data_IF_141237383636
#
_entry.id   IF_141237383636
#
_cell.length_a   1.000
_cell.length_b   1.000
_cell.length_c   1.000
_cell.angle_alpha   90.00
_cell.angle_beta   90.00
_cell.angle_gamma   90.00
#
_symmetry.space_group_name_H-M   'P 1'
#
loop_
_entity.id
_entity.type
_entity.pdbx_description
1 polymer ?
#
# COMPACT_ATOMS: atom_id res chain seq x y z
N UNK A 1 -24.04 -40.13 -23.96
CA UNK A 1 -22.74 -39.37 -22.91
C UNK A 1 -23.08 -38.09 -22.55
N UNK A 2 -22.86 -38.08 -21.10
CA UNK A 2 -22.97 -36.15 -20.74
C UNK A 2 -22.15 -35.82 -21.18
N UNK A 3 -22.92 -34.27 -22.21
CA UNK A 3 -21.23 -34.04 -22.62
C UNK A 3 -20.87 -32.72 -21.32
N UNK A 4 -19.66 -32.43 -21.60
CA UNK A 4 -19.44 -31.63 -20.50
C UNK A 4 -18.85 -29.53 -20.72
N UNK A 5 -18.65 -28.99 -20.30
CA UNK A 5 -18.84 -27.50 -20.52
C UNK A 5 -17.48 -27.82 -21.89
N UNK A 6 -16.24 -28.61 -21.41
CA UNK A 6 -15.42 -28.12 -22.41
C UNK A 6 -15.61 -28.92 -23.69
N UNK A 7 -16.34 -29.92 -23.99
CA UNK A 7 -16.86 -30.13 -25.23
C UNK A 7 -17.79 -29.04 -25.97
N UNK A 8 -18.63 -28.03 -25.45
CA UNK A 8 -18.93 -26.71 -25.83
C UNK A 8 -17.64 -25.90 -26.11
N UNK A 9 -16.81 -25.77 -25.11
CA UNK A 9 -15.40 -25.20 -25.67
C UNK A 9 -14.82 -24.89 -26.59
N UNK A 10 -14.86 -26.40 -27.07
CA UNK A 10 -13.83 -27.04 -28.00
C UNK A 10 -14.80 -26.23 -29.07
N UNK A 11 -16.10 -27.07 -29.36
CA UNK A 11 -16.87 -26.43 -30.57
C UNK A 11 -16.58 -24.66 -30.76
N UNK A 12 -16.95 -24.08 -29.61
CA UNK A 12 -16.91 -22.46 -29.64
C UNK A 12 -15.84 -22.13 -29.92
N UNK A 13 -14.27 -22.76 -29.79
CA UNK A 13 -12.90 -22.14 -30.01
C UNK A 13 -12.90 -22.28 -31.59
N UNK A 14 -13.42 -23.43 -31.94
CA UNK A 14 -13.14 -24.25 -33.48
C UNK A 14 -14.14 -22.99 -34.47
N UNK A 15 -15.27 -22.62 -33.96
CA UNK A 15 -16.12 -21.84 -34.78
C UNK A 15 -15.24 -20.06 -34.52
N UNK A 16 -14.52 -19.87 -33.62
CA UNK A 16 -13.78 -18.35 -33.07
C UNK A 16 -12.95 -18.41 -33.67
N UNK A 17 -12.22 -19.31 -34.25
CA UNK A 17 -10.89 -19.50 -34.93
C UNK A 17 -9.84 -19.56 -33.63
N UNK A 18 -10.03 -19.96 -32.33
CA UNK A 18 -9.08 -19.90 -31.29
C UNK A 18 -8.41 -20.98 -30.93
N UNK A 19 -6.89 -20.33 -31.01
CA UNK A 19 -6.22 -21.54 -30.50
C UNK A 19 -6.25 -22.29 -29.20
N UNK A 20 -6.48 -23.67 -28.78
CA UNK A 20 -6.22 -24.59 -27.58
C UNK A 20 -5.07 -24.80 -27.99
N UNK A 21 -4.38 -24.82 -26.91
CA UNK A 21 -3.07 -25.39 -26.48
C UNK A 21 -3.38 -27.18 -26.31
N UNK A 22 -2.92 -27.76 -27.54
CA UNK A 22 -2.51 -29.33 -27.52
C UNK A 22 -2.64 -29.93 -26.36
N UNK A 23 -1.48 -29.45 -25.72
CA UNK A 23 -0.90 -30.22 -24.80
C UNK A 23 -0.51 -30.52 -23.46
N UNK A 24 -1.75 -29.68 -22.60
CA UNK A 24 -2.43 -30.01 -21.46
C UNK A 24 -4.33 -28.96 -21.23
N UNK A 25 -4.80 -30.31 -21.99
CA UNK A 25 -5.76 -29.48 -21.70
C UNK A 25 -6.23 -30.10 -19.93
N UNK A 26 -7.28 -28.61 -19.77
CA UNK A 26 -7.34 -28.82 -18.26
C UNK A 26 -8.58 -29.93 -18.11
N UNK A 27 -9.00 -30.19 -16.96
CA UNK A 27 -10.03 -31.65 -17.00
C UNK A 27 -9.57 -33.07 -16.78
N UNK A 28 -8.66 -33.53 -17.06
CA UNK A 28 -8.22 -34.60 -17.32
C UNK A 28 -8.43 -35.64 -16.76
N UNK A 29 -8.45 -35.47 -15.09
CA UNK A 29 -8.99 -36.14 -14.27
C UNK A 29 -10.23 -36.38 -13.75
N UNK A 30 -10.64 -37.86 -13.59
CA UNK A 30 -11.74 -38.66 -13.56
C UNK A 30 -12.72 -38.02 -12.27
N UNK A 31 -12.11 -36.94 -11.18
CA UNK A 31 -12.90 -36.35 -10.01
C UNK A 31 -13.40 -35.14 -10.90
N UNK A 32 -12.74 -34.42 -11.40
CA UNK A 32 -13.00 -32.97 -11.86
C UNK A 32 -13.93 -32.79 -13.07
N UNK A 33 -14.22 -34.19 -13.62
CA UNK A 33 -14.83 -34.16 -15.32
C UNK A 33 -16.40 -34.01 -14.87
N UNK A 34 -16.74 -34.82 -13.68
CA UNK A 34 -18.16 -34.42 -12.99
C UNK A 34 -18.53 -32.99 -12.69
N UNK A 35 -17.53 -32.46 -12.05
CA UNK A 35 -18.03 -30.61 -11.63
C UNK A 35 -18.09 -30.28 -12.95
N UNK A 36 -17.59 -30.70 -14.39
CA UNK A 36 -17.94 -29.81 -15.28
C UNK A 36 -19.21 -30.33 -16.39
N UNK A 37 -19.38 -30.99 -15.86
CA UNK A 37 -20.61 -32.05 -16.70
C UNK A 37 -21.76 -31.10 -16.03
N UNK A 38 -22.43 -30.73 -18.05
CA UNK A 38 -23.20 -29.61 -17.81
C UNK A 38 -24.79 -30.35 -17.05
N UNK A 39 -25.33 -29.65 -16.57
CA UNK A 39 -26.32 -29.54 -16.29
C UNK A 39 -27.80 -28.73 -17.32
N UNK A 40 -28.62 -29.82 -18.02
CA UNK A 40 -29.31 -29.75 -18.80
C UNK A 40 -30.44 -28.48 -18.20
N UNK A 41 -31.10 -29.00 -16.78
CA UNK A 41 -32.36 -28.39 -15.99
C UNK A 41 -31.93 -27.60 -14.98
N UNK A 42 -30.52 -27.82 -14.75
CA UNK A 42 -29.95 -26.75 -13.91
C UNK A 42 -28.90 -25.42 -13.98
N UNK A 43 -28.40 -24.56 -13.60
CA UNK A 43 -27.65 -23.28 -13.83
C UNK A 43 -26.20 -24.12 -13.85
N UNK A 44 -25.70 -23.67 -15.04
CA UNK A 44 -23.77 -23.67 -15.26
C UNK A 44 -23.72 -21.99 -15.12
N UNK A 45 -22.66 -21.92 -14.68
CA UNK A 45 -21.51 -21.43 -14.62
C UNK A 45 -20.47 -20.95 -15.00
N UNK A 46 -19.97 -20.15 -15.41
CA UNK A 46 -18.19 -19.79 -15.97
C UNK A 46 -17.87 -18.50 -14.92
N UNK A 47 -16.84 -19.18 -14.46
CA UNK A 47 -15.83 -17.98 -13.70
C UNK A 47 -14.43 -17.86 -14.65
N UNK A 48 -15.35 -16.19 -14.71
CA UNK A 48 -13.96 -14.84 -15.33
C UNK A 48 -12.86 -14.71 -14.41
N UNK A 49 -11.97 -14.95 -14.53
CA UNK A 49 -10.98 -13.94 -13.58
C UNK A 49 -10.11 -13.25 -14.48
N UNK A 50 -10.23 -11.55 -14.70
CA UNK A 50 -9.70 -11.03 -15.74
C UNK A 50 -8.54 -10.53 -14.78
N UNK A 51 -7.38 -9.88 -14.58
CA UNK A 51 -6.08 -9.18 -14.34
C UNK A 51 -5.15 -8.89 -15.14
N UNK A 52 -4.78 -8.22 -14.40
CA UNK A 52 -3.30 -7.76 -14.79
C UNK A 52 -1.90 -8.61 -14.77
N UNK A 53 -1.70 -9.68 -13.55
CA UNK A 53 -0.84 -10.89 -12.87
C UNK A 53 0.16 -10.06 -14.03
N UNK A 54 0.87 -9.15 -13.38
CA UNK A 54 2.38 -8.33 -14.20
C UNK A 54 3.22 -8.22 -12.83
N UNK A 55 4.01 -10.08 -12.45
CA UNK A 55 3.28 -11.04 -12.53
C UNK A 55 2.37 -11.41 -11.55
N UNK A 56 1.66 -12.94 -12.12
CA UNK A 56 1.04 -13.75 -10.87
C UNK A 56 1.34 -13.81 -9.62
N UNK A 57 0.78 -13.62 -8.46
CA UNK A 57 1.36 -13.74 -7.24
C UNK A 57 0.26 -14.84 -6.08
N UNK A 58 1.24 -14.95 -4.83
CA UNK A 58 0.04 -15.97 -3.91
C UNK A 58 -1.33 -15.35 -3.62
N UNK A 59 -1.51 -14.28 -3.17
CA UNK A 59 -2.72 -13.64 -3.50
C UNK A 59 -3.58 -13.65 -4.22
N UNK A 60 -3.50 -13.95 -5.38
CA UNK A 60 -4.27 -14.46 -6.90
C UNK A 60 -4.49 -15.73 -7.00
N UNK A 61 -3.88 -16.29 -6.09
CA UNK A 61 -3.80 -17.89 -6.36
C UNK A 61 -4.88 -18.40 -4.64
N UNK A 62 -4.69 -17.56 -3.98
CA UNK A 62 -6.12 -18.06 -2.48
C UNK A 62 -7.09 -17.02 -2.78
N UNK A 63 -7.53 -16.30 -3.39
CA UNK A 63 -8.66 -15.41 -3.92
C UNK A 63 -9.38 -16.80 -4.83
N UNK A 64 -8.63 -17.23 -6.20
CA UNK A 64 -9.24 -18.26 -6.87
C UNK A 64 -9.14 -19.52 -5.92
N UNK A 65 -8.48 -20.03 -5.09
CA UNK A 65 -8.73 -21.27 -4.41
C UNK A 65 -9.76 -21.12 -3.20
N UNK A 66 -10.07 -20.31 -2.79
CA UNK A 66 -11.35 -20.05 -2.21
C UNK A 66 -12.74 -20.02 -2.58
N UNK A 67 -12.56 -19.17 -3.96
CA UNK A 67 -14.31 -19.61 -4.78
C UNK A 67 -14.64 -21.06 -4.83
N UNK A 68 -13.25 -21.96 -5.55
CA UNK A 68 -13.10 -22.90 -6.09
C UNK A 68 -13.30 -23.72 -4.92
N UNK A 69 -12.74 -24.14 -3.65
CA UNK A 69 -13.10 -25.12 -3.12
C UNK A 69 -14.24 -24.90 -2.17
N UNK A 70 -14.51 -23.36 -1.68
CA UNK A 70 -15.77 -22.99 -1.05
C UNK A 70 -16.92 -22.97 -1.71
N UNK A 71 -17.44 -22.74 -2.52
CA UNK A 71 -18.54 -22.10 -3.54
C UNK A 71 -18.71 -22.77 -4.94
N UNK A 72 -17.78 -23.69 -5.94
CA UNK A 72 -17.87 -24.33 -6.52
C UNK A 72 -18.93 -24.60 -7.09
N UNK A 73 -19.29 -25.87 -5.95
CA UNK A 73 -20.19 -26.34 -5.97
C UNK A 73 -21.75 -25.71 -5.86
N UNK A 74 -21.69 -24.98 -4.66
CA UNK A 74 -22.85 -23.81 -4.30
C UNK A 74 -23.25 -23.14 -5.51
N UNK A 75 -22.30 -22.66 -6.06
CA UNK A 75 -22.39 -21.46 -6.92
C UNK A 75 -22.61 -22.48 -9.22
N UNK A 76 -22.56 -23.74 -8.42
CA UNK A 76 -22.78 -24.71 -10.09
C UNK A 76 -21.82 -23.96 -10.95
N UNK A 77 -20.28 -23.93 -10.71
CA UNK A 77 -18.91 -23.35 -10.97
C UNK A 77 -18.87 -24.48 -12.19
N UNK A 78 -18.80 -24.29 -13.48
CA UNK A 78 -18.47 -25.67 -14.46
C UNK A 78 -16.96 -26.03 -14.60
N UNK A 79 -16.22 -24.57 -14.89
CA UNK A 79 -15.01 -24.15 -14.94
C UNK A 79 -14.64 -22.50 -14.74
N UNK A 80 -13.33 -22.47 -14.87
CA UNK A 80 -12.80 -21.25 -14.61
C UNK A 80 -12.47 -20.51 -16.36
N UNK A 81 -12.53 -19.61 -16.79
CA UNK A 81 -11.73 -18.46 -17.73
C UNK A 81 -10.68 -17.86 -16.57
N UNK A 82 -9.78 -18.06 -16.92
CA UNK A 82 -8.23 -16.84 -16.64
C UNK A 82 -7.89 -15.99 -17.75
N UNK A 83 -7.95 -14.52 -17.43
CA UNK A 83 -7.88 -13.69 -18.82
C UNK A 83 -6.66 -12.42 -18.28
N UNK A 84 -5.25 -12.97 -18.52
CA UNK A 84 -4.95 -11.59 -18.65
C UNK A 84 -5.16 -10.57 -19.49
N UNK A 85 -5.10 -9.26 -19.09
CA UNK A 85 -5.17 -8.38 -19.26
C UNK A 85 -4.43 -7.89 -21.09
N UNK A 86 -4.92 -7.47 -22.03
CA UNK A 86 -3.91 -7.11 -23.50
C UNK A 86 -2.54 -6.18 -22.46
N UNK A 87 -1.65 -6.22 -23.51
CA UNK A 87 -0.11 -5.45 -23.33
C UNK A 87 -1.04 -3.81 -23.46
N UNK A 88 -1.79 -3.86 -24.22
CA UNK A 88 -2.03 -2.53 -24.35
C UNK A 88 -2.36 -1.86 -23.26
N UNK A 89 -3.09 -2.42 -22.54
CA UNK A 89 -3.90 -1.66 -21.09
C UNK A 89 -2.60 -2.33 -20.38
N UNK A 90 -2.11 -3.13 -20.15
CA UNK A 90 -0.87 -3.07 -19.09
C UNK A 90 -0.01 -1.73 -19.18
N UNK A 91 0.55 -1.58 -20.60
CA UNK A 91 1.37 -0.19 -20.90
C UNK A 91 0.86 1.31 -20.08
N UNK A 92 -0.83 0.94 -20.70
CA UNK A 92 -1.27 2.68 -19.87
C UNK A 92 -1.65 2.13 -18.43
N UNK A 93 -1.34 1.25 -17.44
CA UNK A 93 -1.50 1.06 -16.40
C UNK A 93 0.15 1.28 -15.26
N UNK A 94 1.03 0.72 -16.39
CA UNK A 94 2.63 1.00 -15.80
C UNK A 94 3.52 1.98 -16.37
N UNK A 95 2.63 3.34 -17.26
CA UNK A 95 3.14 4.23 -17.84
C UNK A 95 3.93 5.28 -17.07
N UNK A 96 4.44 4.94 -15.63
CA UNK A 96 4.76 5.64 -15.02
C UNK A 96 5.67 5.08 -14.27
N UNK A 97 5.79 3.63 -14.49
CA UNK A 97 6.74 2.37 -14.04
C UNK A 97 7.61 2.54 -14.82
N UNK A 98 9.19 2.55 -13.90
CA UNK A 98 10.47 1.75 -14.51
C UNK A 98 10.51 0.57 -15.45
N UNK A 99 10.89 1.05 -16.58
CA UNK A 99 10.53 -0.48 -17.02
C UNK A 99 11.47 -2.08 -16.94
N UNK A 100 11.18 -2.43 -16.01
CA UNK A 100 12.24 -3.59 -15.15
C UNK A 100 12.13 -5.29 -16.11
N UNK A 101 10.45 -4.94 -15.92
CA UNK A 101 10.30 -6.36 -16.11
C UNK A 101 9.34 -6.37 -17.20
N UNK A 102 9.94 -6.52 -18.66
CA UNK A 102 9.16 -6.44 -19.91
C UNK A 102 8.49 -7.56 -19.85
N UNK A 103 7.42 -8.07 -19.67
CA UNK A 103 6.60 -8.95 -19.70
C UNK A 103 5.08 -8.70 -20.14
N UNK A 104 5.22 -9.29 -21.36
CA UNK A 104 4.12 -9.28 -22.50
C UNK A 104 3.03 -10.23 -21.92
N UNK A 105 1.69 -10.80 -22.38
CA UNK A 105 1.06 -10.94 -21.78
C UNK A 105 0.96 -13.08 -21.95
N UNK A 106 1.87 -13.23 -23.22
CA UNK A 106 2.31 -14.55 -23.36
C UNK A 106 3.30 -15.00 -22.01
N UNK A 107 4.33 -13.88 -21.92
CA UNK A 107 5.69 -13.76 -20.91
C UNK A 107 4.33 -14.10 -19.62
N UNK A 108 3.40 -13.07 -19.02
CA UNK A 108 2.64 -13.28 -18.01
C UNK A 108 1.71 -14.79 -17.58
N UNK A 109 1.04 -14.99 -19.13
CA UNK A 109 0.38 -16.33 -18.88
C UNK A 109 1.07 -17.71 -19.44
N UNK A 110 2.52 -17.69 -19.25
CA UNK A 110 3.15 -18.27 -19.11
C UNK A 110 3.39 -18.74 -17.59
N UNK A 111 4.41 -17.75 -16.68
CA UNK A 111 4.64 -17.49 -15.57
C UNK A 111 3.41 -17.98 -14.93
N UNK A 112 2.05 -17.62 -14.95
CA UNK A 112 0.51 -17.89 -14.42
C UNK A 112 0.30 -19.36 -14.19
N UNK A 113 0.93 -20.22 -15.63
CA UNK A 113 0.75 -21.92 -15.88
C UNK A 113 1.65 -22.32 -15.21
N UNK A 114 2.76 -21.75 -14.96
CA UNK A 114 3.79 -22.39 -14.10
C UNK A 114 4.03 -22.23 -12.36
N UNK A 115 3.27 -21.22 -12.01
CA UNK A 115 2.76 -21.30 -10.77
C UNK A 115 2.56 -22.32 -9.74
N UNK A 116 3.25 -22.49 -8.63
CA UNK A 116 3.02 -23.67 -8.06
C UNK A 116 1.61 -23.28 -7.04
N UNK A 117 1.22 -24.55 -7.46
CA UNK A 117 -0.37 -24.61 -7.19
C UNK A 117 -1.58 -24.20 -8.03
N UNK A 118 -1.27 -24.00 -9.62
CA UNK A 118 -2.12 -23.26 -9.93
C UNK A 118 -3.24 -24.59 -10.41
N UNK A 119 -4.32 -24.44 -10.19
CA UNK A 119 -5.36 -25.11 -10.31
C UNK A 119 -5.70 -25.78 -12.14
N UNK A 120 -4.54 -26.36 -12.50
CA UNK A 120 -4.61 -26.89 -13.93
C UNK A 120 -5.77 -27.99 -14.21
N UNK A 121 -6.42 -28.15 -13.47
CA UNK A 121 -7.76 -29.50 -13.41
C UNK A 121 -8.75 -28.14 -14.02
N UNK A 122 -9.27 -27.09 -13.65
CA UNK A 122 -10.20 -26.91 -12.96
C UNK A 122 -9.86 -24.99 -13.90
N UNK A 123 -8.84 -24.73 -14.18
CA UNK A 123 -9.30 -23.28 -15.18
C UNK A 123 -8.32 -23.09 -16.20
N UNK A 124 -8.82 -22.30 -17.11
CA UNK A 124 -8.06 -22.49 -18.75
C UNK A 124 -7.56 -21.25 -18.61
N UNK A 125 -5.98 -20.30 -19.36
CA UNK A 125 -5.77 -19.16 -19.15
C UNK A 125 -5.87 -18.69 -20.75
N UNK A 126 -7.17 -18.43 -20.95
CA UNK A 126 -6.92 -17.78 -22.62
C UNK A 126 -6.13 -16.33 -22.52
N UNK A 127 -5.51 -16.37 -23.49
CA UNK A 127 -4.11 -16.03 -23.77
C UNK A 127 -4.54 -14.92 -25.47
N UNK A 128 -5.78 -14.96 -25.74
CA UNK A 128 -6.24 -14.36 -26.70
C UNK A 128 -6.61 -12.99 -26.72
N UNK A 129 -6.71 -12.09 -27.33
CA UNK A 129 -6.95 -10.54 -27.26
C UNK A 129 -8.48 -10.66 -26.56
N UNK A 130 -8.89 -9.11 -25.68
CA UNK A 130 -10.66 -9.08 -25.30
C UNK A 130 -12.00 -9.18 -26.02
N UNK A 131 -11.17 -8.58 -27.47
CA UNK A 131 -12.75 -8.84 -28.52
C UNK A 131 -12.71 -10.19 -28.45
N UNK A 132 -11.37 -11.38 -28.76
CA UNK A 132 -11.57 -12.95 -29.18
C UNK A 132 -12.27 -13.14 -27.85
N UNK A 133 -12.34 -12.97 -26.64
CA UNK A 133 -12.65 -13.32 -25.31
C UNK A 133 -14.01 -13.00 -25.52
N UNK A 134 -14.53 -12.16 -25.79
CA UNK A 134 -15.99 -11.49 -26.05
C UNK A 134 -16.91 -12.39 -27.11
N UNK A 135 -16.05 -12.21 -28.26
CA UNK A 135 -16.58 -13.73 -29.48
C UNK A 135 -17.19 -15.01 -28.68
N UNK A 136 -15.89 -15.29 -28.00
CA UNK A 136 -16.01 -16.95 -27.22
C UNK A 136 -16.99 -17.14 -26.27
N UNK A 137 -17.24 -15.88 -25.75
CA UNK A 137 -18.25 -16.18 -24.45
C UNK A 137 -19.40 -16.06 -25.21
N UNK A 138 -19.87 -15.23 -25.93
CA UNK A 138 -20.74 -15.49 -27.33
C UNK A 138 -21.49 -16.45 -27.73
N UNK A 139 -20.28 -16.98 -28.34
CA UNK A 139 -20.27 -18.20 -29.44
C UNK A 139 -20.22 -19.52 -28.29
N UNK A 140 -20.15 -19.42 -27.20
CA UNK A 140 -20.38 -20.69 -25.98
C UNK A 140 -21.65 -20.91 -25.89
N UNK A 141 -22.35 -19.32 -25.01
CA UNK A 141 -23.48 -19.47 -24.73
C UNK A 141 -24.88 -19.35 -25.82
N UNK A 142 -24.24 -19.46 -27.03
CA UNK A 142 -24.87 -19.28 -28.45
C UNK A 142 -25.33 -21.20 -28.49
N UNK A 143 -24.36 -21.55 -28.41
CA UNK A 143 -24.07 -23.18 -28.37
C UNK A 143 -25.06 -23.96 -27.57
N UNK A 144 -24.74 -23.34 -26.29
CA UNK A 144 -25.37 -24.00 -25.33
C UNK A 144 -27.27 -23.65 -25.57
N UNK A 145 -27.37 -22.31 -25.31
CA UNK A 145 -28.44 -21.69 -25.93
C UNK A 145 -29.55 -22.45 -27.04
N UNK A 146 -28.86 -22.94 -28.17
CA UNK A 146 -29.67 -23.91 -29.11
C UNK A 146 -29.89 -25.24 -28.42
N UNK A 147 -29.38 -25.63 -27.42
CA UNK A 147 -29.62 -26.70 -27.03
C UNK A 147 -30.67 -26.38 -25.51
N UNK A 148 -31.10 -25.19 -25.40
CA UNK A 148 -31.94 -24.96 -24.14
C UNK A 148 -30.98 -25.11 -22.79
N UNK A 149 -30.14 -25.06 -22.97
CA UNK A 149 -28.87 -24.70 -21.75
C UNK A 149 -28.41 -23.59 -21.36
N UNK A 150 -29.01 -23.06 -20.04
CA UNK A 150 -28.50 -21.92 -19.54
C UNK A 150 -27.20 -21.77 -19.51
N UNK A 151 -26.22 -20.70 -19.90
CA UNK A 151 -25.15 -20.69 -19.25
C UNK A 151 -24.85 -19.36 -19.15
N UNK A 152 -24.09 -18.71 -17.52
CA UNK A 152 -23.86 -17.74 -17.11
C UNK A 152 -21.79 -16.99 -16.76
N UNK A 153 -21.15 -16.40 -17.12
CA UNK A 153 -20.48 -15.75 -16.73
C UNK A 153 -20.90 -14.87 -15.11
N UNK A 154 -19.64 -15.74 -14.14
CA UNK A 154 -19.09 -14.73 -13.01
C UNK A 154 -18.19 -14.21 -13.21
N UNK A 155 -18.06 -12.69 -12.74
CA UNK A 155 -16.75 -12.07 -12.65
C UNK A 155 -16.28 -12.27 -11.58
N UNK A 156 -14.70 -13.23 -11.66
CA UNK A 156 -13.92 -12.75 -9.91
C UNK A 156 -13.42 -11.58 -9.93
N UNK A 157 -13.13 -10.99 -9.25
CA UNK A 157 -12.37 -9.57 -9.47
C UNK A 157 -11.63 -9.73 -7.56
N UNK A 158 -10.72 -8.84 -7.07
CA UNK A 158 -10.15 -7.94 -6.38
C UNK A 158 -10.72 -7.41 -5.90
N UNK A 159 -10.63 -6.94 -4.44
CA UNK A 159 -11.30 -5.96 -3.62
C UNK A 159 -10.95 -4.60 -4.18
N UNK A 160 -10.47 -4.57 -5.24
CA UNK A 160 -9.78 -2.95 -6.05
C UNK A 160 -11.16 -2.33 -6.49
N UNK A 161 -11.91 -3.84 -7.42
CA UNK A 161 -12.77 -3.46 -8.44
C UNK A 161 -14.31 -3.21 -7.54
N UNK A 162 -14.46 -3.72 -5.95
CA UNK A 162 -15.63 -3.29 -5.61
C UNK A 162 -15.20 -2.56 -4.33
N UNK A 163 -15.88 -1.32 -3.95
CA UNK A 163 -15.14 -0.76 -2.93
C UNK A 163 -16.66 -0.01 -2.49
N UNK A 164 -16.43 1.07 -1.32
CA UNK A 164 -17.71 1.87 -0.72
C UNK A 164 -17.91 2.97 -1.31
N UNK A 165 -16.45 3.44 -2.80
CA UNK A 165 -16.51 4.44 -3.64
C UNK A 165 -17.40 4.25 -5.26
N UNK A 166 -17.27 2.75 -5.61
CA UNK A 166 -16.97 2.53 -6.98
C UNK A 166 -17.12 0.88 -7.07
N UNK A 167 -18.26 0.67 -7.49
CA UNK A 167 -19.00 -0.93 -8.22
C UNK A 167 -18.66 -0.89 -9.66
N UNK A 168 -17.82 -1.80 -10.06
CA UNK A 168 -17.52 -1.99 -11.58
C UNK A 168 -19.12 -2.84 -11.96
N UNK A 169 -19.74 -2.84 -13.28
CA UNK A 169 -20.76 -3.27 -13.64
C UNK A 169 -20.01 -4.47 -14.54
N UNK A 170 -20.23 -5.69 -13.84
CA UNK A 170 -20.05 -7.20 -14.86
C UNK A 170 -20.71 -7.06 -16.12
N UNK A 171 -21.57 -6.51 -16.40
CA UNK A 171 -21.79 -6.34 -17.93
C UNK A 171 -20.54 -6.13 -18.74
N UNK A 172 -19.90 -4.96 -17.95
CA UNK A 172 -18.85 -4.74 -19.28
C UNK A 172 -17.59 -5.85 -19.53
N UNK A 173 -17.76 -7.01 -18.93
CA UNK A 173 -17.07 -8.46 -19.16
C UNK A 173 -17.97 -9.63 -19.67
N UNK A 174 -19.54 -9.02 -20.61
CA UNK A 174 -20.19 -9.86 -20.41
C UNK A 174 -20.79 -11.35 -19.19
N UNK A 175 -20.37 -10.56 -18.39
CA UNK A 175 -20.88 -11.54 -16.56
C UNK A 175 -22.12 -10.76 -15.98
N UNK A 176 -22.85 -11.29 -15.85
CA UNK A 176 -24.13 -11.42 -15.19
C UNK A 176 -23.97 -11.12 -13.53
N UNK A 177 -22.94 -11.51 -12.90
CA UNK A 177 -22.31 -11.02 -11.30
C UNK A 177 -21.07 -10.99 -11.33
N UNK A 178 -20.99 -10.36 -10.06
CA UNK A 178 -19.23 -9.96 -9.55
C UNK A 178 -19.03 -10.92 -8.69
N UNK A 179 -18.60 -11.80 -8.15
CA UNK A 179 -17.81 -12.37 -7.01
C UNK A 179 -16.55 -11.50 -6.39
N UNK A 180 -16.63 -10.89 -5.53
CA UNK A 180 -15.25 -10.69 -4.89
C UNK A 180 -14.91 -11.30 -3.18
N UNK A 181 -13.58 -10.91 -2.57
CA UNK A 181 -13.64 -10.90 -1.56
C UNK A 181 -12.22 -10.59 -0.62
N UNK A 182 -11.81 -10.36 0.68
CA UNK A 182 -10.87 -9.89 1.57
C UNK A 182 -9.87 -11.23 1.63
N UNK A 183 -9.65 -12.08 0.92
CA UNK A 183 -8.86 -13.29 1.76
C UNK A 183 -7.54 -12.93 0.75
N UNK A 184 -7.53 -11.96 -0.33
CA UNK A 184 -5.98 -11.55 -0.05
C UNK A 184 -5.73 -10.00 0.03
N UNK A 185 -6.51 -9.21 0.21
CA UNK A 185 -6.55 -8.20 1.39
C UNK A 185 -8.04 -7.44 1.98
N UNK A 186 -7.87 -6.91 2.75
CA UNK A 186 -8.57 -6.16 3.38
C UNK A 186 -9.53 -5.28 2.29
N UNK A 187 -11.22 -5.14 2.56
CA UNK A 187 -12.07 -4.54 1.31
C UNK A 187 -12.76 -3.61 2.66
N UNK A 188 -12.90 -2.19 2.16
CA UNK A 188 -13.00 -1.25 2.68
C UNK A 188 -14.97 -1.29 3.18
N UNK A 189 -15.38 -1.95 2.61
CA UNK A 189 -16.86 -1.90 2.94
C UNK A 189 -17.04 -3.01 4.14
N UNK A 190 -15.79 -3.79 4.88
CA UNK A 190 -15.83 -4.96 5.66
C UNK A 190 -15.55 -4.02 7.05
N UNK A 191 -16.19 -4.18 8.25
CA UNK A 191 -15.82 -3.87 9.35
C UNK A 191 -15.88 -4.61 10.06
N UNK A 192 -15.33 -4.10 11.49
CA UNK A 192 -14.77 -5.51 12.62
C UNK A 192 -16.24 -6.50 13.03
N UNK A 193 -17.54 -5.76 12.99
CA UNK A 193 -18.88 -6.22 13.48
C UNK A 193 -19.65 -5.74 12.72
N UNK A 194 -19.45 -5.88 10.96
CA UNK A 194 -20.41 -5.19 9.78
C UNK A 194 -19.81 -5.37 8.58
N UNK A 195 -20.60 -5.32 8.20
CA UNK A 195 -20.28 -4.76 6.68
C UNK A 195 -21.44 -3.16 5.87
N UNK A 196 -20.45 -1.90 5.76
CA UNK A 196 -20.66 -1.10 5.05
C UNK A 196 -21.56 -1.19 3.76
N UNK A 197 -22.89 -0.55 3.60
CA UNK A 197 -23.62 -0.48 2.21
C UNK A 197 -22.57 -0.29 1.32
N UNK A 198 -22.78 -1.06 -0.02
CA UNK A 198 -21.80 -0.58 -1.36
C UNK A 198 -22.97 0.18 -2.36
N UNK A 199 -22.93 1.30 -2.76
CA UNK A 199 -24.06 2.00 -3.14
C UNK A 199 -23.89 1.56 -4.61
N UNK A 200 -25.50 1.12 -4.74
CA UNK A 200 -26.21 0.53 -6.08
C UNK A 200 -26.15 -0.72 -5.87
N UNK A 201 -26.42 -1.21 -4.73
CA UNK A 201 -26.33 -2.41 -4.03
C UNK A 201 -27.57 -2.61 -2.95
N UNK A 202 -28.13 -3.52 -2.72
CA UNK A 202 -29.20 -3.99 -2.18
C UNK A 202 -28.19 -4.40 -0.76
N UNK A 203 -29.26 -4.76 0.66
CA UNK A 203 -28.65 -4.70 1.59
C UNK A 203 -28.10 -5.88 1.83
N UNK A 204 -27.26 -5.99 2.57
CA UNK A 204 -26.22 -7.57 2.53
C UNK A 204 -27.08 -8.37 3.22
N UNK A 205 -27.00 -9.65 2.55
CA UNK A 205 -27.81 -10.90 3.08
C UNK A 205 -26.28 -12.02 3.44
N UNK A 206 -26.99 -12.51 4.26
CA UNK A 206 -25.85 -13.52 4.84
C UNK A 206 -26.68 -14.72 4.56
N UNK A 207 -25.66 -15.58 3.38
CA UNK A 207 -25.88 -16.77 3.34
C UNK A 207 -24.86 -17.59 3.43
N UNK A 208 -25.87 -18.96 4.16
CA UNK A 208 -25.18 -20.03 4.85
C UNK A 208 -25.27 -21.20 3.16
N UNK A 209 -24.11 -21.64 2.68
CA UNK A 209 -24.16 -22.65 1.75
C UNK A 209 -23.93 -23.94 3.41
N UNK A 210 -25.04 -24.51 3.26
CA UNK A 210 -25.10 -26.09 3.75
C UNK A 210 -24.46 -27.20 2.97
N UNK A 211 -23.28 -27.88 3.62
CA UNK A 211 -23.02 -28.89 2.65
C UNK A 211 -23.91 -29.98 2.03
N UNK A 212 -25.06 -29.93 2.81
CA UNK A 212 -26.24 -30.81 2.46
C UNK A 212 -27.49 -30.08 2.21
N UNK A 213 -27.81 -29.42 1.49
CA UNK A 213 -29.74 -28.66 1.24
C UNK A 213 -29.44 -28.79 -0.33
N UNK A 214 -31.06 -29.40 -0.59
CA UNK A 214 -31.53 -29.04 -1.99
C UNK A 214 -31.87 -27.95 -2.61
N UNK A 215 -31.61 -27.22 -3.70
CA UNK A 215 -32.21 -26.24 -4.21
C UNK A 215 -33.94 -25.73 -3.93
N UNK A 216 -33.60 -24.27 -3.13
CA UNK A 216 -34.63 -24.02 -2.66
C UNK A 216 -35.04 -22.79 -3.76
N UNK A 217 -35.76 -22.36 -4.19
CA UNK A 217 -36.75 -21.40 -5.54
C UNK A 217 -36.06 -20.02 -4.69
N UNK A 218 -35.51 -19.05 -5.19
CA UNK A 218 -35.37 -18.00 -4.70
C UNK A 218 -36.68 -16.98 -5.32
N UNK A 219 -37.01 -16.44 -3.85
CA UNK A 219 -38.30 -15.25 -4.06
C UNK A 219 -37.99 -14.05 -3.37
N UNK A 220 -37.95 -12.67 -3.61
CA UNK A 220 -37.71 -11.86 -2.97
C UNK A 220 -39.15 -11.07 -1.62
N UNK A 221 -38.28 -11.12 -0.51
CA UNK A 221 -38.96 -9.83 0.76
C UNK A 221 -38.92 -11.16 1.74
N UNK A 222 -39.26 -11.09 2.88
CA UNK A 222 -40.35 -10.30 4.24
C UNK A 222 -39.27 -10.97 5.69
N UNK A 223 -38.71 -9.59 6.16
CA UNK A 223 -39.34 -9.61 7.42
C UNK A 223 -37.80 -10.17 8.38
N UNK A 224 -37.52 -9.55 9.75
CA UNK A 224 -37.90 -8.25 10.80
C UNK A 224 -37.08 -7.98 11.39
N UNK A 225 -36.44 -6.98 11.94
CA UNK A 225 -35.15 -6.37 12.81
C UNK A 225 -35.67 -6.74 14.62
N UNK A 226 -34.83 -7.31 15.36
CA UNK A 226 -34.80 -7.27 16.68
C UNK A 226 -33.75 -7.09 16.93
N UNK A 227 -33.96 -5.74 17.65
CA UNK A 227 -32.33 -4.98 18.78
C UNK A 227 -32.15 -5.58 19.90
N UNK A 228 -30.78 -6.18 20.89
CA UNK A 228 -30.49 -6.42 22.09
C UNK A 228 -29.36 -5.41 22.57
N UNK A 229 -29.76 -4.71 23.65
CA UNK A 229 -29.22 -4.05 24.27
C UNK A 229 -28.15 -4.64 25.27
N UNK A 230 -26.68 -4.55 25.16
CA UNK A 230 -26.06 -4.45 26.34
C UNK A 230 -25.44 -3.92 27.55
N UNK A 231 -25.60 -3.96 28.69
CA UNK A 231 -24.89 -2.76 30.00
C UNK A 231 -23.90 -2.78 30.34
N UNK A 232 -22.91 -2.01 31.12
CA UNK A 232 -22.29 -1.36 32.36
C UNK A 232 -21.01 -2.17 32.17
N UNK A 233 -20.13 -1.81 33.13
CA UNK A 233 -19.64 -0.61 33.81
C UNK A 233 -18.40 -0.19 34.11
N UNK A 234 -17.97 0.97 34.45
CA UNK A 234 -16.95 0.74 34.66
C UNK A 234 -15.78 1.45 35.95
N UNK A 235 -14.82 0.65 36.28
CA UNK A 235 -14.12 0.51 37.53
C UNK A 235 -12.96 1.06 37.55
N UNK A 236 -12.45 2.43 38.34
CA UNK A 236 -11.76 2.92 38.77
C UNK A 236 -10.80 2.59 39.64
N UNK A 237 -9.54 2.93 39.83
CA UNK A 237 -8.65 2.93 40.62
C UNK A 237 -7.31 3.46 40.65
N UNK A 238 -6.79 4.78 41.23
CA UNK A 238 -5.61 4.91 41.41
C UNK A 238 -4.87 5.42 42.83
N UNK A 239 -3.50 5.77 42.83
CA UNK A 239 -2.59 6.23 43.94
C UNK A 239 -1.33 5.94 43.85
N UNK A 240 -0.31 6.81 43.38
CA UNK A 240 0.81 7.50 44.40
C UNK A 240 2.10 6.21 44.80
N UNK A 241 3.07 7.51 44.08
CA UNK A 241 4.13 7.51 44.75
C UNK A 241 5.86 6.95 45.50
N UNK A 242 6.59 7.21 44.47
CA UNK A 242 8.08 8.01 45.21
C UNK A 242 9.00 8.13 44.50
N UNK A 243 9.76 9.46 45.07
CA UNK A 243 11.03 9.81 44.13
C UNK A 243 11.91 10.07 44.80
N UNK A 244 13.02 9.41 44.40
CA UNK A 244 14.47 10.59 45.16
C UNK A 244 15.54 10.63 44.37
N UNK A 245 16.49 11.61 44.57
CA UNK A 245 17.67 11.64 43.46
C UNK A 245 19.12 11.57 44.17
N UNK A 246 20.64 11.78 43.48
CA UNK A 246 21.57 12.14 43.90
C UNK A 246 22.06 12.94 43.16
N UNK A 247 22.76 13.51 43.30
CA UNK A 247 23.55 14.97 43.04
C UNK A 247 25.21 14.97 43.48
N UNK A 248 26.33 15.12 42.15
CA UNK A 248 27.39 15.64 42.51
C UNK A 248 27.87 16.72 41.25
N UNK A 249 28.90 17.70 42.35
CA UNK A 249 29.20 18.61 41.64
C UNK A 249 30.94 18.73 41.05
N UNK A 250 31.38 19.65 40.35
CA UNK A 250 32.75 19.69 39.16
C UNK A 250 34.11 19.60 39.13
N UNK A 251 35.06 19.45 38.02
CA UNK A 251 36.35 19.78 38.07
C UNK A 251 36.99 20.10 36.72
N UNK A 252 37.10 21.79 36.76
CA UNK A 252 38.30 22.09 35.97
C UNK A 252 38.66 22.05 34.59
N UNK A 253 39.31 23.64 34.21
CA UNK A 253 39.27 23.59 32.50
C UNK A 253 41.09 22.93 32.60
N UNK A 254 41.73 22.67 30.92
CA UNK A 254 42.92 23.33 30.82
C UNK A 254 42.30 23.49 29.35
N UNK A 255 43.54 24.79 28.92
CA UNK A 255 43.63 25.19 27.39
C UNK A 255 44.65 24.74 27.09
N UNK A 256 44.64 24.19 25.57
CA UNK A 256 45.43 24.56 24.63
C UNK A 256 44.96 24.26 23.18
N UNK A 257 45.09 25.81 22.13
CA UNK A 257 45.48 25.20 20.60
C UNK A 257 44.98 24.44 19.76
N UNK A 258 44.13 24.54 19.21
CA UNK A 258 43.49 23.56 18.10
C UNK A 258 43.19 24.64 16.58
N UNK A 259 43.93 23.73 15.71
CA UNK A 259 43.59 24.64 14.35
C UNK A 259 41.99 23.90 13.19
N UNK A 260 41.79 24.55 12.93
CA UNK A 260 40.95 25.02 11.76
C UNK A 260 40.34 23.29 11.53
N UNK A 261 39.27 22.91 11.90
CA UNK A 261 38.42 21.60 11.24
C UNK A 261 36.92 22.52 11.52
N UNK A 262 35.78 21.71 10.80
CA UNK A 262 34.72 22.10 10.89
C UNK A 262 33.23 21.17 11.36
N UNK A 263 32.33 21.13 11.88
CA UNK A 263 31.54 19.92 12.59
C UNK A 263 32.40 18.91 13.38
N UNK A 264 33.43 19.64 13.82
CA UNK A 264 34.83 19.14 14.07
C UNK A 264 35.33 19.58 15.68
N UNK A 265 34.54 20.31 16.36
CA UNK A 265 35.01 20.70 17.37
C UNK A 265 34.98 19.42 18.77
N UNK A 266 34.68 18.55 18.79
CA UNK A 266 34.73 17.40 19.53
C UNK A 266 35.55 17.04 19.84
N UNK A 267 36.60 16.53 20.81
CA UNK A 267 37.58 15.62 21.24
C UNK A 267 37.13 14.25 21.24
N UNK A 268 37.45 13.58 20.48
CA UNK A 268 36.92 11.74 20.92
C UNK A 268 38.58 11.52 22.21
N UNK A 269 37.90 10.69 22.84
CA UNK A 269 38.62 10.09 23.86
C UNK A 269 39.96 9.55 23.14
N UNK A 270 40.61 9.74 24.28
CA UNK A 270 42.26 8.93 23.50
C UNK A 270 42.30 7.21 23.63
N UNK A 271 41.08 6.79 23.90
CA UNK A 271 40.64 5.22 23.32
C UNK A 271 39.91 4.97 21.72
N UNK A 272 39.24 5.91 20.86
CA UNK A 272 38.82 6.21 19.92
C UNK A 272 40.02 5.83 18.94
N UNK A 273 39.63 4.99 17.91
CA UNK A 273 39.95 4.72 16.69
C UNK A 273 40.21 5.89 15.69
N UNK A 274 41.51 6.11 15.30
CA UNK A 274 41.49 7.18 14.50
C UNK A 274 40.62 7.52 13.29
N UNK A 275 40.08 6.44 12.67
CA UNK A 275 39.54 6.25 11.81
C UNK A 275 37.74 6.50 11.79
N UNK A 276 37.35 6.64 12.90
CA UNK A 276 35.97 6.49 13.41
C UNK A 276 35.78 7.74 13.05
N UNK A 277 35.95 9.00 12.90
CA UNK A 277 35.44 10.47 13.05
C UNK A 277 35.62 10.60 11.65
N UNK A 278 36.94 10.02 10.71
CA UNK A 278 36.49 10.59 9.42
C UNK A 278 35.65 9.14 8.70
N UNK A 279 35.38 8.31 9.17
CA UNK A 279 34.52 7.52 8.83
C UNK A 279 32.77 7.90 8.95
N UNK A 280 32.53 8.55 10.09
CA UNK A 280 31.40 9.19 10.82
C UNK A 280 31.39 10.43 9.94
N UNK A 281 31.82 11.57 9.46
CA UNK A 281 31.78 11.99 8.58
C UNK A 281 31.49 12.29 7.03
N UNK A 282 32.10 10.94 6.86
CA UNK A 282 32.12 10.36 5.98
C UNK A 282 30.31 9.90 5.29
N UNK A 283 30.20 9.07 6.13
CA UNK A 283 28.48 8.40 6.26
C UNK A 283 27.63 10.18 6.24
N UNK A 284 27.65 10.56 7.73
CA UNK A 284 27.20 11.91 7.46
C UNK A 284 26.92 12.91 5.86
N UNK A 285 27.78 12.57 5.18
CA UNK A 285 28.11 13.39 3.92
C UNK A 285 27.54 12.66 2.96
N UNK A 286 27.64 11.66 2.94
CA UNK A 286 26.79 11.13 1.81
C UNK A 286 25.76 10.95 2.16
N UNK A 287 24.97 10.61 3.70
CA UNK A 287 23.66 10.73 4.14
C UNK A 287 23.03 12.26 3.57
N UNK A 288 24.08 13.21 3.84
CA UNK A 288 23.42 15.10 3.39
C UNK A 288 23.33 14.57 1.75
N UNK A 289 24.36 14.49 1.23
CA UNK A 289 23.94 14.29 -0.29
C UNK A 289 23.15 13.37 -0.68
N UNK A 290 22.49 12.22 -0.44
CA UNK A 290 21.33 11.48 -0.76
C UNK A 290 19.93 12.55 -0.42
N UNK A 291 19.92 13.54 0.89
CA UNK A 291 18.87 13.46 1.40
C UNK A 291 18.27 14.97 0.14
N UNK A 292 19.60 15.61 -0.17
CA UNK A 292 19.30 16.70 -1.16
C UNK A 292 19.01 16.24 -2.27
N UNK A 293 19.23 15.09 -3.20
CA UNK A 293 18.69 14.46 -4.21
C UNK A 293 17.61 13.88 -4.04
N UNK A 294 17.09 13.88 -2.47
CA UNK A 294 15.32 13.18 -2.59
C UNK A 294 14.68 14.52 -2.73
N UNK A 295 15.14 15.39 -2.10
CA UNK A 295 14.39 17.09 -2.07
C UNK A 295 14.23 17.00 -3.84
N UNK A 296 15.06 17.60 -4.53
CA UNK A 296 14.89 17.35 -6.06
C UNK A 296 14.08 16.15 -6.78
N UNK A 297 14.21 15.05 -6.41
CA UNK A 297 13.40 13.98 -6.49
C UNK A 297 11.76 13.96 -6.12
N UNK A 298 11.56 14.49 -4.90
CA UNK A 298 10.42 14.62 -4.82
C UNK A 298 9.49 15.48 -5.16
N UNK A 299 10.07 16.53 -5.69
CA UNK A 299 9.37 17.69 -6.48
C UNK A 299 9.32 17.55 -8.07
N UNK A 300 10.33 16.84 -8.55
CA UNK A 300 9.90 16.31 -9.76
C UNK A 300 8.77 15.43 -9.76
N UNK A 301 8.93 13.92 -9.14
CA UNK A 301 7.77 13.41 -9.65
C UNK A 301 6.98 14.18 -8.55
N UNK A 302 6.49 15.07 -7.55
CA UNK A 302 5.04 15.67 -7.33
C UNK A 302 4.21 16.63 -8.72
N UNK A 303 5.02 17.21 -9.14
CA UNK A 303 5.13 17.87 -10.67
C UNK A 303 4.55 17.60 -11.73
N UNK A 304 5.13 16.02 -12.22
CA UNK A 304 4.73 14.71 -12.74
C UNK A 304 3.18 14.11 -12.60
N UNK A 305 3.27 13.77 -11.28
CA UNK A 305 2.25 12.94 -10.81
C UNK A 305 1.42 13.75 -10.30
N UNK A 306 1.05 15.18 -10.13
CA UNK A 306 -0.08 16.25 -9.09
C UNK A 306 -0.23 15.94 -8.36
N UNK A 307 0.69 14.75 -7.28
CA UNK A 307 0.50 14.28 -5.63
C UNK A 307 1.72 14.95 -4.72
N UNK A 308 1.18 15.58 -3.85
CA UNK A 308 1.91 15.75 -2.35
C UNK A 308 3.50 14.77 -2.59
N UNK A 309 4.50 14.96 -2.60
CA UNK A 309 5.72 13.90 -1.90
C UNK A 309 5.55 13.51 -0.62
N UNK A 310 5.45 14.30 0.22
CA UNK A 310 5.48 14.03 1.68
C UNK A 310 4.30 14.25 2.17
N UNK A 311 3.75 13.67 3.76
CA UNK A 311 2.90 13.96 4.34
C UNK A 311 3.13 15.44 5.02
N UNK A 312 2.01 16.08 5.23
CA UNK A 312 1.62 17.40 5.77
C UNK A 312 2.43 17.76 6.94
N UNK A 313 2.44 16.74 7.80
CA UNK A 313 2.64 16.44 9.16
C UNK A 313 4.27 16.14 9.23
N UNK A 314 4.82 15.53 8.59
CA UNK A 314 6.26 15.31 8.05
C UNK A 314 6.74 16.13 7.36
N UNK A 315 6.24 17.18 6.90
CA UNK A 315 6.95 18.23 6.04
C UNK A 315 7.22 19.39 6.98
N UNK A 316 5.83 19.88 8.07
CA UNK A 316 5.76 20.43 8.68
C UNK A 316 6.63 20.66 9.88
N UNK A 317 7.29 19.51 10.29
CA UNK A 317 7.79 19.17 11.49
C UNK A 317 9.13 19.20 10.61
N UNK A 318 9.55 18.76 9.71
CA UNK A 318 11.09 19.22 8.97
C UNK A 318 11.80 20.55 8.86
N UNK A 319 10.30 21.72 8.28
CA UNK A 319 10.40 22.86 8.12
C UNK A 319 11.34 23.39 9.40
N UNK A 320 10.31 22.79 10.60
CA UNK A 320 10.42 23.49 12.08
C UNK A 320 11.93 23.43 12.34
N UNK A 321 12.18 21.69 12.05
CA UNK A 321 13.51 20.99 12.40
C UNK A 321 14.35 22.19 11.82
N UNK A 322 14.49 22.20 10.64
CA UNK A 322 15.59 22.44 9.84
C UNK A 322 15.68 24.40 10.35
N UNK A 323 14.77 24.65 10.85
CA UNK A 323 14.41 26.55 11.35
C UNK A 323 15.22 26.46 12.41
N UNK A 324 14.84 25.64 13.57
CA UNK A 324 15.03 26.00 14.66
C UNK A 324 16.62 25.27 14.74
N UNK A 325 17.43 24.47 14.25
CA UNK A 325 18.88 23.94 13.70
C UNK A 325 19.73 24.53 13.59
N UNK A 326 19.14 25.51 12.60
CA UNK A 326 19.71 26.31 11.77
C UNK A 326 20.18 27.46 12.92
N UNK A 327 19.17 28.15 13.34
CA UNK A 327 19.37 29.28 13.76
C UNK A 327 19.41 29.40 15.19
N UNK A 328 19.48 28.14 16.20
CA UNK A 328 19.79 28.04 17.36
C UNK A 328 20.91 26.93 17.49
N UNK A 329 20.55 25.77 16.86
CA UNK A 329 21.72 24.84 17.50
C UNK A 329 22.92 24.88 16.71
N UNK A 330 23.17 25.13 15.64
CA UNK A 330 24.78 24.84 14.79
C UNK A 330 25.64 26.42 15.05
N UNK A 331 26.76 25.70 15.50
CA UNK A 331 27.88 26.70 15.68
C UNK A 331 28.65 26.82 14.54
N UNK A 332 29.00 26.32 14.07
CA UNK A 332 29.61 26.10 12.51
C UNK A 332 28.92 26.37 11.37
N UNK A 333 29.56 27.61 10.49
CA UNK A 333 29.56 28.31 9.44
C UNK A 333 28.70 26.90 8.14
N UNK A 334 29.39 26.21 8.48
CA UNK A 334 29.14 25.05 7.59
C UNK A 334 27.86 24.04 7.75
N UNK A 335 27.90 24.26 8.88
CA UNK A 335 26.61 22.92 9.43
C UNK A 335 25.22 23.93 8.96
N UNK A 336 25.30 25.39 9.51
CA UNK A 336 24.22 26.32 9.12
C UNK A 336 24.02 26.81 7.55
N UNK A 337 25.05 26.73 6.76
CA UNK A 337 24.94 26.46 5.51
C UNK A 337 24.30 25.42 4.87
N UNK A 338 24.37 24.20 5.60
CA UNK A 338 24.06 22.82 5.12
C UNK A 338 22.45 23.07 5.71
N UNK A 339 22.06 23.32 6.91
CA UNK A 339 20.78 23.43 6.95
C UNK A 339 20.18 24.69 6.09
N UNK A 340 20.53 25.33 5.80
CA UNK A 340 19.68 26.41 5.31
C UNK A 340 19.82 26.12 3.96
N UNK A 341 20.59 25.38 3.36
CA UNK A 341 20.24 24.88 1.69
C UNK A 341 19.20 23.71 1.80
N UNK A 342 18.90 23.07 3.14
CA UNK A 342 17.88 22.02 2.96
C UNK A 342 16.97 22.77 3.23
N UNK A 343 16.36 23.83 3.81
CA UNK A 343 15.66 24.45 4.15
C UNK A 343 14.93 24.75 2.54
N UNK A 344 15.98 25.46 2.08
CA UNK A 344 16.08 26.34 0.90
C UNK A 344 15.39 24.94 -0.46
N UNK A 345 15.72 23.92 -0.44
CA UNK A 345 15.51 22.74 -1.20
C UNK A 345 14.13 22.18 -0.98
N UNK A 346 13.28 22.41 0.44
CA UNK A 346 12.08 22.21 0.89
C UNK A 346 11.33 22.94 0.64
N UNK A 347 11.32 24.25 0.39
CA UNK A 347 10.93 25.11 -0.21
C UNK A 347 9.87 24.81 -1.76
N UNK A 348 10.30 24.08 -3.20
CA UNK A 348 9.71 23.46 -4.04
C UNK A 348 9.02 22.34 -3.38
N UNK A 349 9.39 21.82 -2.30
CA UNK A 349 8.73 20.46 -1.88
C UNK A 349 7.28 21.07 -0.89
N UNK A 350 7.47 22.19 -0.75
CA UNK A 350 6.33 23.05 0.38
C UNK A 350 5.25 23.66 -0.82
N UNK A 351 5.96 24.34 -1.74
CA UNK A 351 5.05 24.55 -2.74
C UNK A 351 4.26 23.48 -3.59
N UNK A 352 4.96 22.62 -4.28
CA UNK A 352 4.49 21.01 -4.70
C UNK A 352 3.53 20.48 -3.54
N UNK A 353 3.86 20.28 -2.28
CA UNK A 353 2.68 20.17 -1.26
C UNK A 353 1.25 20.76 -1.19
N UNK A 354 1.83 22.31 -1.42
CA UNK A 354 0.89 23.28 -0.93
C UNK A 354 -0.52 23.14 -2.24
N UNK A 355 0.03 23.21 -3.42
CA UNK A 355 -0.38 22.86 -4.85
C UNK A 355 -1.63 22.14 -5.11
N UNK A 356 -0.90 20.62 -4.28
CA UNK A 356 -1.20 19.20 -5.29
C UNK A 356 -2.03 18.96 -3.89
N UNK A 357 -2.18 19.42 -2.52
CA UNK A 357 -2.35 18.91 -1.18
C UNK A 357 -4.00 18.76 -1.36
N UNK A 358 -4.34 19.86 -1.37
CA UNK A 358 -6.25 19.22 -1.99
C UNK A 358 -6.39 18.09 -2.52
N UNK A 359 -5.87 17.88 -4.20
CA UNK A 359 -6.28 16.62 -5.08
C UNK A 359 -5.44 15.40 -3.69
N UNK A 360 -4.49 15.24 -3.26
CA UNK A 360 -3.82 14.29 -2.47
C UNK A 360 -4.63 13.69 -1.68
N UNK A 361 -5.14 15.00 -0.57
CA UNK A 361 -5.82 14.35 0.11
C UNK A 361 -7.72 14.45 0.06
N UNK A 362 -8.22 14.15 -1.36
CA UNK A 362 -9.51 13.98 -1.40
C UNK A 362 -10.37 13.17 -0.63
N UNK A 363 -9.84 12.39 -0.33
CA UNK A 363 -10.50 11.02 0.14
C UNK A 363 -10.58 11.67 1.96
N UNK A 364 -10.23 13.33 2.51
CA UNK A 364 -11.02 13.55 3.69
C UNK A 364 -10.89 14.93 2.75
N UNK A 365 -12.33 14.92 2.84
CA UNK A 365 -12.79 16.61 2.67
C UNK A 365 -12.16 17.68 3.58
N UNK A 366 -11.93 17.60 5.09
CA UNK A 366 -11.45 18.39 5.96
C UNK A 366 -10.25 18.52 5.78
N UNK A 367 -9.37 17.59 5.17
CA UNK A 367 -7.96 17.91 5.66
C UNK A 367 -7.90 18.33 3.69
N UNK A 368 -8.14 18.10 2.96
CA UNK A 368 -8.20 18.31 1.57
C UNK A 368 -8.36 20.30 1.41
N UNK A 369 -9.22 20.66 1.90
CA UNK A 369 -10.07 22.19 1.98
C UNK A 369 -9.31 22.77 3.11
N UNK A 370 -7.78 22.24 4.01
CA UNK A 370 -8.03 23.06 5.46
C UNK A 370 -6.06 22.82 4.58
N UNK A 371 -5.95 22.27 3.82
CA UNK A 371 -3.64 21.73 3.64
C UNK A 371 -3.10 22.89 4.18
N UNK A 372 -3.11 24.24 3.51
CA UNK A 372 -2.73 25.18 4.00
C UNK A 372 -2.31 25.48 5.84
N UNK A 373 -3.75 25.47 5.94
CA UNK A 373 -4.04 25.70 7.71
C UNK A 373 -3.16 24.49 8.43
N UNK A 374 -3.62 23.39 8.07
CA UNK A 374 -2.71 22.51 8.86
C UNK A 374 -1.68 21.93 8.69
N UNK A 375 -1.14 22.64 7.58
CA UNK A 375 0.56 22.61 7.86
C UNK A 375 1.27 23.58 7.89
N UNK A 376 0.48 25.10 8.15
CA UNK A 376 1.10 26.02 9.10
C UNK A 376 0.92 25.89 10.68
N UNK A 377 -0.25 25.28 10.64
CA UNK A 377 -0.29 24.83 12.30
C UNK A 377 0.75 23.65 12.92
N UNK A 378 1.31 22.53 12.09
CA UNK A 378 2.19 21.76 12.10
C UNK A 378 3.43 22.56 12.23
N UNK A 379 3.80 23.88 11.27
CA UNK A 379 5.05 23.76 11.49
C UNK A 379 5.10 25.14 12.31
N UNK A 380 3.98 25.58 12.90
CA UNK A 380 3.99 26.29 14.52
C UNK A 380 3.90 25.66 15.44
N UNK A 381 3.79 24.53 15.54
CA UNK A 381 3.56 23.53 16.61
C UNK A 381 5.22 23.10 16.72
N UNK A 382 5.60 22.41 15.56
CA UNK A 382 7.27 22.05 15.76
C UNK A 382 7.81 23.19 16.01
N UNK A 383 8.08 24.82 15.77
CA UNK A 383 8.82 25.51 16.14
C UNK A 383 8.44 25.54 17.54
N UNK A 384 7.80 25.63 18.18
CA UNK A 384 7.74 25.20 19.83
C UNK A 384 8.22 24.33 20.26
N UNK A 385 7.74 22.86 19.91
CA UNK A 385 8.41 21.86 20.53
C UNK A 385 9.68 21.31 20.53
N UNK A 386 10.52 21.61 18.53
CA UNK A 386 11.66 21.81 18.63
C UNK A 386 12.56 22.43 19.12
N UNK A 387 12.27 23.80 19.63
CA UNK A 387 12.75 25.16 20.41
C UNK A 387 12.65 25.12 21.79
N UNK A 388 11.57 23.59 22.31
CA UNK A 388 11.61 23.44 23.55
C UNK A 388 12.34 21.99 23.85
N UNK A 389 12.47 21.70 23.12
CA UNK A 389 13.30 20.14 23.26
C UNK A 389 14.86 20.31 23.01
N UNK A 390 15.11 20.96 22.44
CA UNK A 390 16.48 21.70 22.05
C UNK A 390 17.10 22.64 23.12
N UNK A 391 16.15 23.37 23.63
CA UNK A 391 16.84 23.90 24.48
C UNK A 391 16.73 23.37 25.71
N UNK A 392 15.72 22.61 26.58
CA UNK A 392 15.34 21.58 27.61
C UNK A 392 17.03 20.30 27.65
N UNK A 393 17.17 20.32 26.18
CA UNK A 393 18.41 19.46 26.08
C UNK A 393 19.99 20.08 26.37
N UNK A 394 20.27 21.08 26.01
CA UNK A 394 21.29 21.79 25.99
C UNK A 394 21.24 22.47 27.70
N UNK A 395 20.50 22.49 28.19
CA UNK A 395 20.13 23.23 29.27
C UNK A 395 21.31 22.41 30.31
N UNK A 396 21.61 21.52 30.54
CA UNK A 396 22.26 20.77 31.55
C UNK A 396 23.38 19.77 30.83
N UNK A 397 24.64 20.15 31.21
CA UNK A 397 25.94 18.86 30.95
C UNK A 397 24.94 17.71 30.89
N UNK A 398 26.01 16.88 30.00
CA UNK A 398 25.71 15.25 30.05
C UNK A 398 24.79 14.81 29.96
N UNK A 399 23.46 15.38 29.31
CA UNK A 399 22.41 15.12 28.75
C UNK A 399 22.13 14.21 27.50
N UNK A 400 21.72 13.24 27.58
CA UNK A 400 21.72 12.05 26.72
C UNK A 400 22.31 10.90 27.54
N UNK A 401 23.27 9.72 26.35
CA UNK A 401 23.61 8.25 26.74
C UNK A 401 25.19 8.76 26.92
N UNK A 402 26.02 8.35 27.59
CA UNK A 402 27.09 8.03 28.05
C UNK A 402 27.85 9.45 28.06
N UNK A 403 29.32 9.42 28.11
CA UNK A 403 30.36 10.36 28.66
C UNK A 403 29.83 11.26 27.72
N UNK A 404 29.68 12.81 27.87
CA UNK A 404 29.93 13.71 27.10
C UNK A 404 30.85 14.93 27.10
N UNK A 405 31.71 14.32 27.61
CA UNK A 405 33.60 15.57 28.11
C UNK A 405 33.92 15.88 26.57
N UNK A 406 34.81 16.51 26.00
CA UNK A 406 34.90 17.27 24.56
C UNK A 406 34.04 17.33 23.54
N UNK A 407 32.76 17.39 24.16
CA UNK A 407 31.44 17.93 23.66
C UNK A 407 31.07 19.90 23.90
N UNK A 408 31.44 20.05 22.57
CA UNK A 408 31.44 22.00 23.39
C UNK A 408 29.67 22.23 22.52
N UNK A 409 29.13 23.07 23.21
CA UNK A 409 28.05 23.89 22.68
C UNK A 409 27.89 25.59 23.09
N UNK A 410 28.36 26.46 22.34
CA UNK A 410 28.51 28.18 22.63
C UNK A 410 29.24 28.36 23.50
N UNK A 411 30.25 27.64 23.57
CA UNK A 411 31.47 27.28 24.87
C UNK A 411 31.00 26.73 26.56
N UNK A 412 30.03 25.78 26.35
CA UNK A 412 29.69 25.47 27.25
C UNK A 412 29.67 23.87 26.89
N UNK A 413 31.12 23.35 28.00
CA UNK A 413 30.95 21.83 27.79
C UNK A 413 29.84 20.70 27.88
N UNK A 414 29.98 19.58 27.51
CA UNK A 414 29.33 18.47 27.56
C UNK A 414 27.99 18.72 27.55
N UNK A 415 27.60 19.03 25.90
CA UNK A 415 26.49 19.53 25.52
C UNK A 415 26.60 18.74 23.78
N UNK A 416 25.57 17.40 24.11
CA UNK A 416 26.17 17.04 22.47
C UNK A 416 24.93 17.43 21.26
N UNK A 417 25.04 18.33 20.83
CA UNK A 417 24.57 18.35 19.13
C UNK A 417 23.96 17.37 18.36
N UNK A 418 25.15 16.52 18.23
CA UNK A 418 24.75 15.15 17.74
C UNK A 418 23.85 14.53 18.12
N UNK A 419 23.87 14.02 19.47
CA UNK A 419 22.83 12.96 19.52
C UNK A 419 21.81 13.71 19.64
N UNK A 420 21.16 15.01 20.39
CA UNK A 420 20.42 16.03 20.17
C UNK A 420 19.78 15.62 18.41
N UNK A 421 20.47 16.26 17.71
CA UNK A 421 20.35 15.85 16.33
C UNK A 421 19.63 15.03 15.34
N UNK A 422 20.62 13.50 16.02
CA UNK A 422 20.16 12.15 15.78
C UNK A 422 18.88 12.04 16.70
N UNK A 423 18.14 12.34 17.84
CA UNK A 423 16.96 11.67 17.99
C UNK A 423 15.84 12.71 17.86
N UNK A 424 16.04 13.90 17.77
CA UNK A 424 15.00 15.11 16.71
C UNK A 424 14.67 14.26 15.12
N UNK A 425 16.02 14.22 14.34
CA UNK A 425 15.48 13.95 13.36
C UNK A 425 15.43 12.62 13.40
N UNK A 426 15.51 11.68 13.98
CA UNK A 426 14.93 9.83 14.20
C UNK A 426 13.26 10.24 14.69
N UNK A 427 13.09 10.91 15.37
CA UNK A 427 11.51 11.38 15.01
C UNK A 427 10.86 11.72 14.02
N UNK A 428 11.39 13.06 13.53
CA UNK A 428 10.54 13.07 12.00
C UNK A 428 10.85 12.42 11.45
N UNK A 429 11.90 11.39 11.25
CA UNK A 429 11.88 10.48 9.98
C UNK A 429 11.07 9.33 10.24
N UNK A 430 10.69 8.99 11.27
CA UNK A 430 9.76 7.82 12.03
C UNK A 430 8.10 8.47 11.72
N UNK A 431 7.73 9.69 11.56
CA UNK A 431 6.94 10.23 11.44
C UNK A 431 6.72 10.48 9.95
N UNK A 432 7.60 10.54 9.20
CA UNK A 432 7.47 10.88 7.48
C UNK A 432 7.37 9.18 6.93
N UNK A 433 8.12 8.43 7.31
CA UNK A 433 7.36 6.59 7.36
C UNK A 433 6.47 6.48 7.50
N UNK A 434 5.94 6.79 8.68
CA UNK A 434 4.97 6.32 9.25
C UNK A 434 3.99 6.99 8.20
N UNK A 435 3.82 8.19 7.93
CA UNK A 435 3.00 8.87 7.17
C UNK A 435 2.73 8.84 5.60
N UNK A 436 4.00 8.18 4.87
CA UNK A 436 4.09 8.05 3.40
C UNK A 436 3.80 6.60 3.93
N UNK A 437 3.96 5.76 4.34
CA UNK A 437 3.02 4.70 4.27
C UNK A 437 1.62 4.93 4.43
N UNK A 438 0.94 5.96 5.13
CA UNK A 438 -0.47 6.25 5.79
C UNK A 438 -1.20 6.64 4.25
N UNK A 439 -0.26 7.40 3.47
CA UNK A 439 -0.15 8.55 2.34
C UNK A 439 -0.60 7.56 0.94
N UNK A 440 0.25 6.23 0.79
CA UNK A 440 -0.01 5.00 -0.12
C UNK A 440 -1.45 4.13 0.66
N UNK A 441 -1.10 3.69 1.69
CA UNK A 441 -2.82 3.29 1.77
C UNK A 441 -4.08 4.50 1.54
N UNK A 442 -4.12 5.94 1.93
CA UNK A 442 -5.01 6.38 1.42
C UNK A 442 -5.75 7.34 0.61
N UNK A 443 -4.04 6.84 -0.56
CA UNK A 443 -4.60 7.09 -1.91
C UNK A 443 -4.75 5.45 -2.79
N UNK A 444 -4.15 5.00 -2.62
CA UNK A 444 -4.49 3.78 -3.14
C UNK A 444 -3.34 3.70 -4.41
N UNK A 445 -2.51 4.64 -4.52
CA UNK A 445 -1.42 4.68 -5.29
C UNK A 445 -0.30 5.74 -5.02
N UNK A 446 1.30 5.36 -5.57
CA UNK A 446 2.86 6.05 -4.85
C UNK A 446 2.77 7.37 -6.14
N UNK A 447 1.72 7.79 -5.73
CA UNK A 447 1.70 9.37 -6.72
C UNK A 447 2.39 10.35 -5.52
N UNK A 448 3.65 11.16 -5.80
CA UNK A 448 4.28 11.77 -5.34
C UNK A 448 5.71 11.35 -4.71
N UNK A 449 5.58 10.14 -4.95
CA UNK A 449 6.86 9.01 -4.16
C UNK A 449 7.22 8.12 -5.34
N UNK A 450 8.61 7.37 -4.98
CA UNK A 450 9.02 6.21 -6.02
C UNK A 450 10.09 5.87 -4.94
N UNK A 451 10.47 4.31 -5.58
CA UNK A 451 11.44 3.40 -5.25
C UNK A 451 12.96 4.21 -5.46
N UNK A 452 12.83 5.58 -6.27
CA UNK A 452 14.35 6.30 -5.67
C UNK A 452 14.33 7.59 -4.77
N UNK A 453 13.26 7.48 -4.36
CA UNK A 453 12.97 8.76 -3.22
C UNK A 453 12.97 8.35 -1.59
N UNK A 454 12.39 6.84 -1.76
CA UNK A 454 12.76 5.51 -0.52
C UNK A 454 14.07 5.04 -0.35
#
# INVERSE_FOLDING_TARGET
MAKTLWDYVRDACGQCNISIPSDKLPFNNNQDMKSSIIDPEGRNRVLLFPGAFNPAHEGHLQLLRSVLNDMKKNLNIRGVVIFPNDDEKIREKTMEEPVDLDLNKSKRSALWRNAAGFPANNAWIFAESRSALTRFQEQLQGNLTKENINLTFLLLVGSDWISTRAVYDPGQWNCSETITSDVSRPVDFRCEYTLRQIPGCFDWVQRFFAESAPCIPWDPFQISYGSLEVNGSVGSLSVHHLLRPFDHQPSQQLSTRQENTMGSGDIPPPSAPAWLIPASSALLGAGVVFWLICYVLMTKRSLSTRDTPIPLLALGINLSWELVYAFYVTEEWLEFAGFVMWLALDMPVLYTTLRYGRRSNATSPLVARNVPLLLGLVFASGLVTNSLFASWWLKEPHRGSGLKFGKIWKGLEARDTTELAWWSAGVAQMIMSVGALGMLLQRGHSGGQSYAIW
#
